data_IF_916097721151
#
_entry.id   IF_916097721151
#
_cell.length_a   1.000
_cell.length_b   1.000
_cell.length_c   1.000
_cell.angle_alpha   90.00
_cell.angle_beta   90.00
_cell.angle_gamma   90.00
#
_symmetry.space_group_name_H-M   'P 1'
#
loop_
_entity.id
_entity.type
_entity.pdbx_description
1 polymer ?
#
# COMPACT_ATOMS: atom_id res chain seq x y z
N UNK A 1 29.87 -6.89 1.15
CA UNK A 1 28.72 -5.59 0.78
C UNK A 1 29.42 -5.32 2.40
N UNK A 2 29.67 -4.17 2.47
CA UNK A 2 30.91 -4.10 3.88
C UNK A 2 30.27 -3.78 5.22
N UNK A 3 30.60 -4.39 6.21
CA UNK A 3 30.06 -4.20 7.45
C UNK A 3 29.93 -3.06 8.28
N UNK A 4 30.38 -1.76 7.50
CA UNK A 4 29.81 -0.54 7.90
C UNK A 4 28.60 -0.37 7.56
N UNK A 5 28.22 -0.78 6.30
CA UNK A 5 26.60 -0.40 5.63
C UNK A 5 25.58 -1.50 6.05
N UNK A 6 25.48 -2.42 7.09
CA UNK A 6 24.84 -2.89 7.63
C UNK A 6 25.19 -2.36 8.99
N UNK A 7 25.42 -2.26 9.73
CA UNK A 7 25.47 -1.26 11.11
C UNK A 7 24.86 -0.06 10.95
N UNK A 8 24.82 0.39 9.67
CA UNK A 8 24.01 1.97 9.29
C UNK A 8 22.11 2.14 9.15
N UNK A 9 22.50 0.39 8.25
CA UNK A 9 21.11 0.31 8.29
C UNK A 9 20.28 -0.78 9.24
N UNK A 10 20.81 -1.39 10.31
CA UNK A 10 20.41 -2.06 11.27
C UNK A 10 19.41 -1.29 12.31
N UNK A 11 19.77 -0.28 12.55
CA UNK A 11 18.62 0.58 13.49
C UNK A 11 17.92 1.15 12.56
N UNK A 12 17.26 1.69 11.46
CA UNK A 12 16.11 1.21 10.47
C UNK A 12 15.45 0.07 10.50
N UNK A 13 16.53 -1.08 9.89
CA UNK A 13 15.70 -2.39 10.25
C UNK A 13 15.53 -2.45 11.33
N UNK A 14 16.22 -2.65 12.50
CA UNK A 14 15.23 -2.96 13.48
C UNK A 14 14.22 -2.10 14.24
N UNK A 15 13.84 -0.71 13.54
CA UNK A 15 12.68 0.11 13.85
C UNK A 15 11.57 -0.69 12.58
N UNK A 16 12.09 -1.09 11.56
CA UNK A 16 10.75 -1.50 10.46
C UNK A 16 11.08 -2.75 10.77
N UNK A 17 11.81 -3.85 11.64
CA UNK A 17 11.32 -5.23 12.00
C UNK A 17 11.74 -5.74 13.28
N UNK A 18 11.78 -4.79 14.11
CA UNK A 18 11.58 -5.06 15.17
C UNK A 18 11.03 -5.54 16.32
N UNK A 19 10.82 -5.66 17.46
CA UNK A 19 9.80 -6.39 18.65
C UNK A 19 8.27 -5.94 18.55
N UNK A 20 8.15 -4.42 17.89
CA UNK A 20 6.78 -4.10 17.70
C UNK A 20 6.27 -4.52 16.22
N UNK A 21 4.92 -4.54 15.93
CA UNK A 21 4.11 -4.51 14.56
C UNK A 21 4.53 -6.02 13.41
N UNK A 22 3.40 -7.10 13.95
CA UNK A 22 3.26 -7.62 13.40
C UNK A 22 2.51 -7.60 11.81
N UNK A 23 1.93 -6.14 11.89
CA UNK A 23 1.22 -5.63 11.32
C UNK A 23 2.34 -5.27 9.48
N UNK A 24 3.45 -4.41 9.86
CA UNK A 24 4.30 -4.39 8.69
C UNK A 24 4.43 -5.28 7.91
N UNK A 25 4.87 -6.42 8.51
CA UNK A 25 4.87 -7.76 7.89
C UNK A 25 3.90 -8.11 7.37
N UNK A 26 2.65 -8.32 7.26
CA UNK A 26 1.62 -8.46 6.89
C UNK A 26 1.15 -7.14 5.44
N UNK A 27 1.47 -5.90 5.72
CA UNK A 27 1.75 -4.99 4.48
C UNK A 27 2.61 -5.74 3.53
N UNK A 28 3.71 -5.95 3.54
CA UNK A 28 5.15 -6.22 3.17
C UNK A 28 4.50 -7.64 2.11
N UNK A 29 4.07 -8.79 3.03
CA UNK A 29 3.26 -9.99 2.18
C UNK A 29 2.11 -9.10 1.10
N UNK A 30 1.60 -8.24 1.66
CA UNK A 30 0.40 -7.98 0.58
C UNK A 30 0.80 -7.08 -0.53
N UNK A 31 2.23 -6.38 -0.32
CA UNK A 31 2.55 -5.83 -1.69
C UNK A 31 3.14 -7.02 -2.85
N UNK A 32 3.91 -7.89 -1.98
CA UNK A 32 4.56 -9.04 -2.91
C UNK A 32 3.34 -9.90 -3.78
N UNK A 33 2.43 -10.08 -3.06
CA UNK A 33 1.43 -11.16 -3.45
C UNK A 33 0.46 -10.48 -4.23
N UNK A 34 1.02 -8.78 -4.16
CA UNK A 34 0.25 -7.91 -5.12
C UNK A 34 0.51 -7.79 -6.91
N UNK A 35 2.38 -7.59 -6.41
CA UNK A 35 3.17 -8.10 -7.56
C UNK A 35 2.90 -9.20 -8.35
N UNK A 36 3.03 -10.48 -7.30
CA UNK A 36 3.17 -11.38 -7.91
C UNK A 36 1.73 -11.46 -8.89
N UNK A 37 0.22 -11.12 -8.43
CA UNK A 37 -0.78 -11.24 -9.29
C UNK A 37 -0.73 -10.24 -10.50
N UNK A 38 -0.44 -9.01 -10.44
CA UNK A 38 0.01 -8.26 -11.22
C UNK A 38 0.83 -8.59 -12.56
N UNK A 39 1.76 -9.50 -12.23
CA UNK A 39 2.33 -9.95 -13.11
C UNK A 39 1.67 -10.96 -13.39
N UNK A 40 0.74 -11.76 -13.14
CA UNK A 40 0.03 -12.69 -13.64
C UNK A 40 -1.09 -12.11 -14.56
N UNK A 41 -1.51 -10.90 -14.17
CA UNK A 41 -2.32 -10.25 -14.98
C UNK A 41 -1.52 -9.94 -16.27
N UNK A 42 -0.27 -9.53 -16.24
CA UNK A 42 0.39 -8.97 -17.71
C UNK A 42 0.61 -10.19 -18.58
N UNK A 43 0.50 -11.37 -17.96
CA UNK A 43 0.67 -12.73 -18.43
C UNK A 43 -0.87 -13.44 -19.17
N UNK A 44 -1.74 -13.26 -18.73
CA UNK A 44 -2.77 -13.42 -19.36
C UNK A 44 -3.34 -13.02 -20.57
N UNK A 45 -3.65 -13.86 -20.98
CA UNK A 45 -4.22 -13.36 -22.74
C UNK A 45 -5.84 -12.82 -22.81
N UNK A 46 -6.38 -12.66 -21.82
CA UNK A 46 -7.67 -11.90 -20.94
C UNK A 46 -7.34 -10.04 -21.13
N UNK A 47 -5.99 -9.83 -20.86
CA UNK A 47 -6.01 -8.95 -19.69
C UNK A 47 -5.58 -7.56 -21.57
N UNK A 48 -6.29 -6.82 -20.72
CA UNK A 48 -6.08 -5.52 -21.82
C UNK A 48 -5.11 -4.68 -21.48
N UNK A 49 -4.48 -4.89 -20.57
CA UNK A 49 -2.77 -4.50 -19.82
C UNK A 49 -2.06 -4.80 -21.40
N UNK A 50 -1.43 -3.89 -22.16
CA UNK A 50 -0.57 -4.02 -23.08
C UNK A 50 0.78 -3.34 -22.46
N UNK A 51 1.98 -4.53 -22.56
CA UNK A 51 3.20 -4.52 -21.64
C UNK A 51 3.88 -3.02 -22.06
N UNK A 52 3.24 -2.12 -21.33
CA UNK A 52 4.15 -0.89 -21.49
C UNK A 52 4.22 -0.59 -20.07
N UNK A 53 6.15 -1.10 -20.37
CA UNK A 53 6.40 -1.07 -19.25
C UNK A 53 6.27 0.28 -18.41
N UNK A 54 5.93 1.48 -19.06
CA UNK A 54 5.89 2.46 -18.04
C UNK A 54 4.77 2.83 -17.54
N UNK A 55 3.55 1.32 -17.60
CA UNK A 55 2.19 1.30 -16.46
C UNK A 55 2.45 0.15 -15.41
N UNK A 56 3.47 -0.17 -15.57
CA UNK A 56 3.53 -1.22 -15.08
C UNK A 56 4.89 -0.57 -13.88
N UNK A 57 5.60 0.46 -14.38
CA UNK A 57 6.74 1.13 -13.98
C UNK A 57 6.55 2.33 -12.34
N UNK A 58 4.99 2.63 -13.40
CA UNK A 58 4.31 3.51 -12.31
C UNK A 58 3.18 2.73 -11.05
N UNK A 59 3.52 1.57 -11.20
CA UNK A 59 2.69 0.74 -10.40
C UNK A 59 3.38 0.28 -9.18
N UNK A 60 4.86 -0.28 -9.46
CA UNK A 60 5.91 -0.12 -9.00
C UNK A 60 6.73 0.78 -7.74
N UNK A 61 5.88 2.02 -8.56
CA UNK A 61 6.47 3.71 -7.79
C UNK A 61 5.42 4.21 -6.60
N UNK A 62 3.91 3.77 -6.93
CA UNK A 62 3.04 3.81 -6.04
C UNK A 62 3.27 2.88 -4.64
N UNK A 63 3.94 1.39 -4.80
CA UNK A 63 4.04 0.45 -3.68
C UNK A 63 4.91 1.14 -3.01
N UNK A 64 6.32 1.66 -3.72
CA UNK A 64 7.87 2.38 -2.79
C UNK A 64 6.99 3.70 -2.03
N UNK A 65 5.76 3.98 -2.62
CA UNK A 65 5.24 5.67 -1.92
C UNK A 65 4.43 5.50 -0.86
N UNK A 66 3.70 3.67 -0.78
CA UNK A 66 3.15 3.23 0.46
C UNK A 66 4.14 2.69 1.41
N UNK A 67 5.14 2.31 1.10
CA UNK A 67 6.41 1.97 2.35
C UNK A 67 6.79 3.56 2.62
N UNK A 68 7.02 4.35 2.15
CA UNK A 68 7.58 6.07 2.61
C UNK A 68 6.85 6.58 3.58
N UNK A 69 5.68 6.27 3.31
CA UNK A 69 3.84 6.82 3.85
C UNK A 69 3.46 6.36 5.16
N UNK A 70 4.06 5.16 5.01
CA UNK A 70 4.07 3.81 6.22
C UNK A 70 4.89 4.71 7.62
N UNK A 71 6.88 4.78 6.74
CA UNK A 71 7.95 5.09 7.51
C UNK A 71 7.38 6.83 8.19
N UNK A 72 6.87 7.38 7.35
CA UNK A 72 6.03 8.69 7.96
C UNK A 72 4.74 8.63 8.77
N UNK A 73 4.25 7.74 9.10
CA UNK A 73 2.86 7.88 9.73
C UNK A 73 3.45 7.18 11.38
N UNK A 74 5.16 6.10 10.93
CA UNK A 74 5.82 5.43 11.94
C UNK A 74 6.16 6.81 13.22
N UNK A 75 7.14 7.92 12.48
CA UNK A 75 7.48 9.56 12.88
C UNK A 75 6.66 9.84 13.66
N UNK A 76 5.54 9.75 13.12
CA UNK A 76 4.06 10.54 13.94
C UNK A 76 3.83 10.26 15.23
N UNK A 77 4.29 8.90 14.88
CA UNK A 77 4.14 7.48 16.57
C UNK A 77 5.06 8.22 17.50
N UNK A 78 6.28 8.19 16.94
CA UNK A 78 7.40 8.17 17.53
C UNK A 78 7.62 10.10 18.38
N UNK A 79 7.19 11.12 17.66
CA UNK A 79 6.94 12.23 17.81
C UNK A 79 5.99 12.50 19.18
N UNK A 80 4.39 11.42 18.68
CA UNK A 80 3.58 11.34 19.98
C UNK A 80 3.90 11.12 21.24
N UNK A 81 5.27 11.00 21.62
CA UNK A 81 5.77 10.23 22.85
C UNK A 81 5.92 11.63 23.35
N UNK A 82 5.97 13.01 22.98
CA UNK A 82 6.58 14.59 23.91
C UNK A 82 5.61 14.96 23.61
N UNK A 83 4.41 14.67 22.92
CA UNK A 83 2.75 15.91 22.61
C UNK A 83 1.61 15.21 23.25
N UNK A 84 1.99 14.00 23.08
CA UNK A 84 -0.07 12.88 23.79
C UNK A 84 0.42 11.82 24.61
N UNK A 85 1.61 11.80 25.50
CA UNK A 85 2.50 10.38 26.17
C UNK A 85 2.24 9.05 25.17
N UNK A 86 2.76 9.37 24.34
CA UNK A 86 2.74 8.23 23.59
C UNK A 86 1.17 7.22 23.17
N UNK A 87 0.39 7.97 23.32
CA UNK A 87 -1.03 7.68 22.64
C UNK A 87 -1.56 7.75 21.40
N UNK A 88 -0.92 8.34 20.65
CA UNK A 88 -1.46 7.92 19.40
C UNK A 88 -0.70 6.78 18.54
N UNK A 89 -1.42 5.93 17.77
CA UNK A 89 -1.03 5.35 17.20
C UNK A 89 -1.19 4.86 15.70
N UNK A 90 -0.96 6.29 15.46
CA UNK A 90 -1.49 6.70 13.80
C UNK A 90 -0.48 5.97 12.97
N UNK A 91 0.44 4.82 13.39
CA UNK A 91 1.25 4.19 12.35
C UNK A 91 0.66 2.98 11.83
N UNK A 92 -0.50 2.51 13.06
CA UNK A 92 -0.60 1.23 13.26
C UNK A 92 -2.41 1.12 12.48
N UNK A 93 -2.36 2.36 12.67
CA UNK A 93 -3.95 2.94 11.80
C UNK A 93 -4.02 3.00 10.29
N UNK A 94 -2.41 3.43 10.25
CA UNK A 94 -2.75 3.79 8.90
C UNK A 94 -1.71 2.59 8.03
N UNK A 95 -1.46 1.88 8.72
CA UNK A 95 -0.70 0.75 8.21
C UNK A 95 -1.94 -0.43 7.53
N UNK A 96 -3.13 -0.35 8.70
CA UNK A 96 -3.78 -0.91 7.96
C UNK A 96 -4.50 -0.87 7.04
N UNK A 97 -4.57 0.27 6.99
CA UNK A 97 -5.68 1.26 6.01
C UNK A 97 -5.08 0.55 4.65
N UNK A 98 -3.40 1.29 4.70
CA UNK A 98 -2.21 0.37 3.71
C UNK A 98 -2.57 -0.92 3.06
N UNK A 99 -2.63 -2.05 3.75
CA UNK A 99 -2.70 -3.32 3.80
C UNK A 99 -4.19 -3.51 3.32
N UNK A 100 -4.98 -3.11 3.58
CA UNK A 100 -6.50 -2.96 2.85
C UNK A 100 -6.60 -2.91 1.45
N UNK A 101 -5.86 -1.74 1.28
CA UNK A 101 -5.60 -1.20 0.13
C UNK A 101 -4.82 -2.19 -0.78
N UNK A 102 -3.79 -2.87 -0.54
CA UNK A 102 -2.93 -4.22 -1.37
C UNK A 102 -4.12 -4.79 -1.44
N UNK A 103 -4.95 -5.30 -0.41
CA UNK A 103 -5.89 -6.60 -0.23
C UNK A 103 -6.77 -6.35 -2.07
N UNK A 104 -7.27 -5.05 -1.93
CA UNK A 104 -8.01 -4.62 -2.98
C UNK A 104 -7.31 -4.51 -4.48
N UNK A 105 -6.40 -3.94 -4.16
CA UNK A 105 -4.89 -4.24 -5.78
C UNK A 105 -4.96 -6.02 -6.17
N UNK A 106 -5.13 -6.85 -4.94
CA UNK A 106 -4.96 -7.84 -5.50
C UNK A 106 -5.89 -8.46 -6.03
N UNK A 107 -7.28 -8.76 -5.37
CA UNK A 107 -8.71 -9.08 -6.17
C UNK A 107 -8.82 -8.35 -7.67
N UNK A 108 -8.47 -7.08 -7.84
CA UNK A 108 -8.23 -6.32 -9.16
C UNK A 108 -7.65 -7.38 -10.17
N UNK A 109 -6.65 -7.64 -9.69
CA UNK A 109 -5.73 -8.38 -10.37
C UNK A 109 -6.75 -9.74 -10.76
N UNK A 110 -6.76 -10.30 -9.73
CA UNK A 110 -7.27 -11.65 -9.79
C UNK A 110 -8.73 -11.51 -10.43
N UNK A 111 -9.25 -10.52 -10.36
CA UNK A 111 -10.54 -10.23 -11.99
C UNK A 111 -10.04 -10.43 -12.80
N UNK A 112 -8.90 -9.78 -13.33
CA UNK A 112 -8.84 -9.41 -14.62
C UNK A 112 -8.39 -10.51 -15.45
N UNK A 113 -7.47 -11.65 -14.06
CA UNK A 113 -7.17 -12.88 -14.75
C UNK A 113 -8.26 -13.93 -14.95
N UNK A 114 -9.32 -13.74 -14.55
CA UNK A 114 -10.85 -14.58 -14.59
C UNK A 114 -11.28 -14.77 -13.09
N UNK A 115 -10.72 -14.85 -11.96
CA UNK A 115 -11.10 -15.38 -10.56
C UNK A 115 -12.03 -14.41 -10.32
N UNK A 116 -13.21 -15.07 -10.73
CA UNK A 116 -14.49 -14.23 -9.67
C UNK A 116 -14.81 -14.01 -8.30
N UNK A 117 -14.00 -12.91 -7.38
CA UNK A 117 -14.49 -12.48 -6.37
C UNK A 117 -15.21 -11.28 -5.91
N UNK A 118 -16.71 -11.92 -6.37
CA UNK A 118 -17.64 -10.63 -6.71
C UNK A 118 -18.14 -9.93 -5.35
N UNK A 119 -18.21 -10.60 -4.59
CA UNK A 119 -18.49 -9.50 -3.19
C UNK A 119 -17.44 -7.90 -3.08
N UNK A 120 -16.47 -9.21 -2.95
CA UNK A 120 -15.10 -7.43 -2.74
C UNK A 120 -14.59 -6.96 -3.95
N UNK A 121 -15.27 -7.31 -5.50
CA UNK A 121 -14.79 -6.53 -6.53
C UNK A 121 -16.45 -5.18 -6.44
N UNK A 122 -17.46 -5.85 -5.71
CA UNK A 122 -18.60 -4.85 -5.68
C UNK A 122 -18.26 -3.49 -4.89
N UNK A 123 -17.58 -3.73 -3.74
CA UNK A 123 -17.33 -3.26 -2.75
C UNK A 123 -15.82 -2.22 -3.27
N UNK A 124 -15.20 -3.15 -3.93
CA UNK A 124 -13.81 -1.96 -4.31
C UNK A 124 -14.49 -1.26 -5.42
N UNK A 125 -15.82 -1.61 -6.24
CA UNK A 125 -16.08 -0.38 -7.31
C UNK A 125 -16.75 0.75 -6.35
N UNK A 126 -17.59 0.50 -5.26
CA UNK A 126 -18.04 1.38 -4.57
C UNK A 126 -17.27 2.17 -3.88
N UNK A 127 -16.38 1.76 -3.37
CA UNK A 127 -15.14 3.05 -2.61
C UNK A 127 -14.72 3.41 -3.49
N UNK A 128 -13.86 3.08 -4.97
CA UNK A 128 -13.42 3.58 -5.46
C UNK A 128 -14.27 4.82 -6.32
N UNK A 129 -15.50 4.69 -6.48
CA UNK A 129 -16.43 5.73 -7.13
C UNK A 129 -16.69 6.74 -5.76
N UNK A 130 -16.66 6.42 -4.54
CA UNK A 130 -16.91 7.43 -3.72
C UNK A 130 -15.56 7.93 -3.23
N UNK A 131 -14.51 7.56 -3.55
CA UNK A 131 -12.97 8.49 -3.62
C UNK A 131 -13.05 9.31 -4.57
N UNK A 132 -13.33 8.96 -5.89
CA UNK A 132 -13.51 10.01 -7.43
C UNK A 132 -14.36 10.93 -7.15
N UNK A 133 -16.02 10.70 -6.87
CA UNK A 133 -16.70 12.15 -6.57
C UNK A 133 -16.48 12.73 -5.56
N UNK A 134 -15.50 12.48 -4.65
CA UNK A 134 -15.03 13.16 -3.51
C UNK A 134 -13.92 14.11 -4.16
N UNK A 135 -13.44 13.51 -5.11
CA UNK A 135 -12.19 14.97 -5.20
C UNK A 135 -12.75 15.74 -6.71
N UNK A 136 -13.83 15.30 -7.52
CA UNK A 136 -14.44 16.23 -8.53
C UNK A 136 -15.38 17.05 -7.87
N UNK A 137 -16.02 16.61 -6.66
CA UNK A 137 -16.90 17.86 -6.19
C UNK A 137 -16.07 18.82 -4.94
N UNK A 138 -15.31 19.49 -5.06
CA UNK A 138 -14.40 20.11 -4.29
C UNK A 138 -13.76 21.39 -5.60
N UNK A 139 -14.05 21.23 -6.80
CA UNK A 139 -13.75 22.59 -7.40
C UNK A 139 -14.83 23.25 -8.22
N UNK A 140 -16.12 23.05 -7.50
CA UNK A 140 -16.90 24.22 -8.07
C UNK A 140 -17.88 25.16 -6.48
N UNK A 141 -16.54 25.26 -5.69
CA UNK A 141 -17.20 26.19 -4.81
C UNK A 141 -15.92 27.39 -4.18
N UNK A 142 -15.28 27.58 -5.05
CA UNK A 142 -14.97 28.77 -4.49
C UNK A 142 -14.75 29.87 -5.99
N UNK A 143 -15.76 30.42 -6.35
CA UNK A 143 -15.90 31.76 -7.18
C UNK A 143 -16.83 32.46 -6.65
#
# INVERSE_FOLDING_TARGET
>A
MDVNTMELVKPAVNFLFGEGKAVIHFLIFMIVLDLITGYMKAFSSKSKMSFKSSLNYVGLMKKLGIIIAVMVAATVDAVSVHIANGQLHVALIFTVAMIIMECLSVVENLEEVGVKVPLLTDLLHKMSNQITSKTEGKDDSNE
#
